data_IF_910559695616
#
_entry.id   IF_910559695616
#
_cell.length_a   1.000
_cell.length_b   1.000
_cell.length_c   1.000
_cell.angle_alpha   90.00
_cell.angle_beta   90.00
_cell.angle_gamma   90.00
#
_symmetry.space_group_name_H-M   'P 1'
#
loop_
_entity.id
_entity.type
_entity.pdbx_description
1 polymer ?
#
# COMPACT_ATOMS: atom_id res chain seq x y z
N UNK A 1 -26.30 26.14 -49.95
CA UNK A 1 -24.89 27.03 -50.21
C UNK A 1 -24.37 26.04 -49.30
N UNK A 2 -23.24 25.37 -49.58
CA UNK A 2 -22.34 24.31 -49.08
C UNK A 2 -21.38 25.88 -47.99
N UNK A 3 -21.99 25.88 -46.76
CA UNK A 3 -21.28 27.06 -46.03
C UNK A 3 -19.89 26.22 -45.18
N UNK A 4 -18.52 25.92 -45.17
CA UNK A 4 -17.60 25.39 -44.77
C UNK A 4 -17.20 25.92 -43.49
N UNK A 5 -18.01 26.21 -42.44
CA UNK A 5 -18.04 26.84 -41.15
C UNK A 5 -16.97 26.10 -40.18
N UNK A 6 -16.01 24.73 -40.51
CA UNK A 6 -15.54 24.33 -39.72
C UNK A 6 -14.09 24.41 -40.04
N UNK A 7 -13.24 25.61 -39.76
CA UNK A 7 -11.62 25.11 -40.22
C UNK A 7 -11.28 23.67 -39.58
N UNK A 8 -10.79 22.81 -40.64
CA UNK A 8 -10.33 21.58 -40.38
C UNK A 8 -9.23 21.50 -39.26
N UNK A 9 -9.74 21.66 -38.05
CA UNK A 9 -8.92 21.34 -36.87
C UNK A 9 -7.59 19.92 -37.35
N UNK A 10 -6.83 19.95 -37.37
CA UNK A 10 -5.57 19.28 -37.46
C UNK A 10 -5.69 18.65 -36.35
N UNK A 11 -5.75 17.28 -36.73
CA UNK A 11 -6.19 16.03 -36.04
C UNK A 11 -5.60 16.06 -34.56
N UNK A 12 -7.06 16.44 -33.59
CA UNK A 12 -5.74 16.61 -32.09
C UNK A 12 -5.35 14.69 -32.56
N UNK A 13 -4.29 15.16 -31.78
CA UNK A 13 -3.83 13.28 -31.44
C UNK A 13 -4.18 13.12 -30.18
N UNK A 14 -5.10 12.26 -30.42
CA UNK A 14 -5.67 11.55 -29.38
C UNK A 14 -4.92 10.85 -28.51
N UNK A 15 -4.16 10.97 -27.02
CA UNK A 15 -3.01 10.62 -26.69
C UNK A 15 -3.37 9.10 -26.54
N UNK A 16 -3.15 8.35 -27.10
CA UNK A 16 -3.32 6.74 -27.21
C UNK A 16 -2.43 6.14 -26.39
N UNK A 17 -2.73 6.30 -25.42
CA UNK A 17 -2.19 4.83 -24.36
C UNK A 17 -3.45 4.22 -23.92
N UNK A 18 -3.75 3.26 -24.68
CA UNK A 18 -4.00 1.74 -24.36
C UNK A 18 -2.64 1.35 -23.41
N UNK A 19 -2.64 1.45 -21.98
CA UNK A 19 -1.57 1.52 -21.44
C UNK A 19 -1.57 -0.54 -21.21
N UNK A 20 -0.54 -0.90 -21.95
CA UNK A 20 -0.89 -2.83 -21.70
C UNK A 20 -0.92 -3.13 -19.74
N UNK A 21 -2.33 -3.91 -19.71
CA UNK A 21 -2.62 -4.64 -18.56
C UNK A 21 -1.34 -5.37 -17.75
N UNK A 22 -0.77 -5.28 -16.48
CA UNK A 22 0.12 -5.46 -16.16
C UNK A 22 0.16 -6.71 -15.95
N UNK A 23 0.44 -7.64 -16.36
CA UNK A 23 0.08 -9.61 -15.77
C UNK A 23 0.18 -9.73 -14.26
N UNK A 24 -0.75 -9.99 -13.74
CA UNK A 24 -1.21 -10.10 -12.31
C UNK A 24 0.32 -11.14 -11.53
N UNK A 25 0.63 -11.38 -10.18
CA UNK A 25 1.44 -11.84 -10.06
C UNK A 25 0.90 -13.44 -9.94
N UNK A 26 1.41 -14.34 -10.60
CA UNK A 26 1.37 -15.98 -10.06
C UNK A 26 1.12 -16.14 -8.55
N UNK A 27 0.72 -17.35 -8.19
CA UNK A 27 0.19 -18.10 -6.78
C UNK A 27 2.06 -18.46 -6.50
N UNK A 28 2.76 -19.00 -6.88
CA UNK A 28 4.07 -19.08 -6.64
C UNK A 28 4.66 -18.48 -6.87
N UNK A 29 4.65 -17.23 -7.38
CA UNK A 29 5.30 -15.90 -7.55
C UNK A 29 4.87 -14.98 -5.44
N UNK A 30 4.01 -15.24 -5.29
CA UNK A 30 3.56 -14.86 -4.38
C UNK A 30 3.66 -15.63 -3.00
N UNK A 31 3.40 -16.77 -2.99
CA UNK A 31 4.48 -17.60 -2.61
C UNK A 31 5.80 -17.06 -1.68
N UNK A 32 6.45 -16.97 -3.00
CA UNK A 32 8.01 -16.69 -2.81
C UNK A 32 8.19 -15.27 -2.29
N UNK A 33 7.25 -14.28 -1.91
CA UNK A 33 7.19 -12.91 -1.75
C UNK A 33 6.99 -12.69 -0.49
N UNK A 34 5.94 -13.60 0.33
CA UNK A 34 5.13 -13.78 1.22
C UNK A 34 6.66 -14.32 2.46
N UNK A 35 7.41 -15.37 1.91
CA UNK A 35 7.64 -16.04 2.98
C UNK A 35 8.75 -15.19 3.77
N UNK A 36 8.67 -15.37 5.05
CA UNK A 36 8.39 -14.89 6.19
C UNK A 36 10.62 -14.68 5.94
N UNK A 37 11.29 -13.82 6.10
CA UNK A 37 13.04 -13.65 6.32
C UNK A 37 13.60 -14.23 7.72
N UNK A 38 14.67 -14.86 7.51
CA UNK A 38 15.20 -14.46 9.06
C UNK A 38 15.78 -13.98 9.62
N UNK A 39 15.14 -13.38 10.35
CA UNK A 39 14.69 -12.44 11.79
C UNK A 39 16.17 -12.41 12.60
N UNK A 40 17.28 -13.39 12.36
CA UNK A 40 18.42 -13.52 12.81
C UNK A 40 19.40 -12.40 12.12
N UNK A 41 18.99 -12.98 11.24
CA UNK A 41 20.17 -12.15 9.86
C UNK A 41 19.36 -10.98 9.24
N UNK A 42 18.24 -10.91 9.15
CA UNK A 42 17.69 -9.89 8.07
C UNK A 42 18.21 -8.33 9.06
N UNK A 43 18.44 -7.02 7.85
CA UNK A 43 18.16 -6.16 8.46
C UNK A 43 16.61 -5.46 8.51
N UNK A 44 16.69 -4.33 9.16
CA UNK A 44 15.47 -3.30 9.70
C UNK A 44 14.51 -3.62 8.20
N UNK A 45 15.22 -2.58 7.16
CA UNK A 45 14.79 -2.76 5.95
C UNK A 45 14.27 -3.98 5.27
N UNK A 46 14.88 -4.65 5.18
CA UNK A 46 14.46 -6.31 5.21
C UNK A 46 12.91 -6.76 5.64
N UNK A 47 13.08 -6.93 6.91
CA UNK A 47 11.93 -6.96 7.77
C UNK A 47 10.40 -6.15 7.16
N UNK A 48 10.86 -4.64 7.44
CA UNK A 48 10.12 -3.48 7.26
C UNK A 48 9.27 -3.85 5.67
N UNK A 49 10.21 -4.25 4.70
CA UNK A 49 9.77 -4.73 3.13
C UNK A 49 9.21 -5.56 3.21
N UNK A 50 9.16 -6.54 3.70
CA UNK A 50 8.28 -8.07 4.11
C UNK A 50 6.68 -7.70 4.74
N UNK A 51 7.11 -7.20 5.85
CA UNK A 51 5.61 -6.65 6.28
C UNK A 51 4.99 -5.85 5.57
N UNK A 52 5.10 -4.54 4.93
CA UNK A 52 4.23 -3.97 3.92
C UNK A 52 3.95 -5.24 2.80
N UNK A 53 4.82 -6.11 2.01
CA UNK A 53 4.29 -6.89 1.41
C UNK A 53 3.35 -7.31 1.80
N UNK A 54 3.04 -8.07 2.72
CA UNK A 54 1.85 -9.42 3.21
C UNK A 54 0.83 -7.84 3.80
N UNK A 55 1.10 -6.38 4.32
CA UNK A 55 -0.20 -5.48 3.94
C UNK A 55 -0.55 -5.17 2.60
N UNK A 56 0.18 -4.99 1.75
CA UNK A 56 -0.08 -4.66 0.33
C UNK A 56 -1.11 -5.83 0.15
N UNK A 57 -0.86 -6.85 0.18
CA UNK A 57 -1.36 -8.10 -0.37
C UNK A 57 -2.60 -8.09 0.55
N UNK A 58 -3.07 -7.67 1.91
CA UNK A 58 -4.54 -8.24 1.94
C UNK A 58 -5.36 -7.11 2.02
N UNK A 59 -4.40 -5.67 1.92
CA UNK A 59 -5.22 -4.24 2.52
C UNK A 59 -5.54 -3.40 0.90
N UNK A 60 -4.69 -3.97 0.08
CA UNK A 60 -4.97 -3.52 -1.68
C UNK A 60 -4.97 -2.20 -1.26
N UNK A 61 -4.57 -0.99 -0.45
CA UNK A 61 -4.48 0.03 -0.54
C UNK A 61 -3.41 0.89 -1.03
N UNK A 62 -3.69 2.61 -1.43
CA UNK A 62 -2.74 3.11 -2.27
C UNK A 62 -1.52 3.03 -1.86
N UNK A 63 -0.69 3.43 -2.12
CA UNK A 63 0.47 3.46 -1.45
C UNK A 63 0.81 4.83 -0.84
N UNK A 64 -0.13 6.00 -1.15
CA UNK A 64 0.47 7.24 -0.71
C UNK A 64 -0.55 7.29 0.94
N UNK A 65 -1.53 6.18 0.52
CA UNK A 65 -2.20 5.54 1.91
C UNK A 65 -1.28 4.95 3.01
N UNK A 66 -0.89 4.13 2.30
CA UNK A 66 -0.11 3.19 3.39
C UNK A 66 1.44 3.65 3.64
N UNK A 67 1.87 5.16 3.23
CA UNK A 67 2.98 5.58 3.56
C UNK A 67 2.48 6.72 5.22
N UNK A 68 1.29 7.41 4.76
CA UNK A 68 1.28 7.74 6.09
C UNK A 68 0.41 7.17 7.26
N UNK A 69 0.25 5.44 7.30
CA UNK A 69 -0.11 4.87 8.09
C UNK A 69 0.53 4.92 9.26
N UNK A 70 -0.35 5.47 10.50
CA UNK A 70 0.20 5.59 11.81
C UNK A 70 -0.21 4.33 12.70
N UNK A 71 0.75 4.28 12.97
CA UNK A 71 0.73 2.94 14.62
C UNK A 71 -0.73 2.98 15.30
N UNK A 72 -1.31 4.16 15.46
CA UNK A 72 -2.37 4.44 15.97
C UNK A 72 -3.86 4.52 15.42
N UNK A 73 -3.62 4.30 13.66
CA UNK A 73 -4.65 4.33 13.08
C UNK A 73 -5.12 2.58 13.21
N UNK A 74 -3.65 1.93 13.51
CA UNK A 74 -3.87 -0.27 13.68
C UNK A 74 -4.72 -0.80 15.00
N UNK A 75 -5.91 -0.92 14.59
CA UNK A 75 -6.80 -1.65 16.06
C UNK A 75 -6.19 -3.09 15.97
N UNK A 76 -5.42 -3.52 16.40
CA UNK A 76 -4.72 -4.75 16.52
C UNK A 76 -5.92 -6.01 17.40
N UNK A 77 -6.22 -4.96 18.00
CA UNK A 77 -7.74 -5.79 18.99
C UNK A 77 -8.58 -6.14 18.13
N UNK A 78 -10.07 -5.55 17.71
CA UNK A 78 -10.09 -5.42 16.59
C UNK A 78 -10.03 -5.76 15.13
N UNK A 79 -8.42 -6.40 14.93
CA UNK A 79 -8.23 -6.53 13.68
C UNK A 79 -8.77 -5.59 12.83
N UNK A 80 -8.53 -4.47 12.18
CA UNK A 80 -9.01 -3.04 11.69
C UNK A 80 -7.86 -2.24 11.66
N UNK A 81 -7.81 -1.43 10.36
CA UNK A 81 -6.78 -0.48 10.57
C UNK A 81 -8.11 0.87 9.49
N UNK A 82 -7.61 1.75 10.11
CA UNK A 82 -8.64 3.06 10.02
C UNK A 82 -7.28 4.01 9.45
N UNK A 83 -7.73 3.97 8.16
CA UNK A 83 -7.48 5.08 6.83
C UNK A 83 -7.58 6.40 7.49
N UNK A 84 -7.67 7.29 7.34
CA UNK A 84 -7.67 8.71 7.80
C UNK A 84 -7.48 9.44 6.67
N UNK A 85 -6.19 9.23 5.83
CA UNK A 85 -5.55 9.91 4.77
C UNK A 85 -6.08 9.44 3.36
N UNK A 86 -7.39 9.76 3.24
CA UNK A 86 -7.79 9.31 2.05
C UNK A 86 -8.43 10.36 0.90
N UNK A 87 -8.32 10.31 -0.17
CA UNK A 87 -8.58 11.36 -1.39
C UNK A 87 -9.66 12.07 -0.65
N UNK A 88 -11.04 11.66 -0.65
CA UNK A 88 -12.43 12.18 -0.14
C UNK A 88 -12.42 12.71 1.41
N UNK A 89 -11.52 12.38 2.24
CA UNK A 89 -11.56 13.22 3.40
C UNK A 89 -12.30 12.31 4.36
N UNK A 90 -12.46 10.79 4.13
CA UNK A 90 -13.42 9.76 4.62
C UNK A 90 -13.26 8.72 5.56
N UNK A 91 -12.90 8.70 6.36
CA UNK A 91 -12.11 7.31 6.97
C UNK A 91 -12.56 5.86 6.81
N UNK A 92 -11.84 5.67 5.97
CA UNK A 92 -12.23 4.01 5.74
C UNK A 92 -11.89 2.94 6.23
N UNK A 93 -12.82 2.00 6.91
CA UNK A 93 -12.21 0.64 7.86
C UNK A 93 -11.95 -0.22 7.10
N UNK A 94 -10.59 -0.59 6.75
CA UNK A 94 -10.30 -2.02 6.26
C UNK A 94 -10.05 -3.17 7.49
N UNK A 95 -10.79 -4.17 7.30
CA UNK A 95 -10.48 -5.54 8.35
C UNK A 95 -9.09 -6.32 8.14
N UNK A 96 -8.44 -6.47 8.61
CA UNK A 96 -6.99 -7.47 8.74
C UNK A 96 -7.19 -8.55 9.55
N UNK A 97 -6.71 -9.46 8.88
CA UNK A 97 -6.41 -10.76 9.13
C UNK A 97 -5.84 -11.18 10.41
N UNK A 98 -5.98 -12.24 11.00
CA UNK A 98 -5.35 -12.21 12.45
C UNK A 98 -4.05 -12.62 12.14
N UNK A 99 -3.60 -13.41 10.94
CA UNK A 99 -1.87 -13.56 10.45
C UNK A 99 -1.57 -11.98 10.36
N UNK A 100 -2.37 -11.24 9.98
CA UNK A 100 -1.27 -9.61 9.82
C UNK A 100 -1.67 -9.02 11.03
N UNK A 101 -2.28 -9.25 12.11
CA UNK A 101 -2.19 -8.62 13.36
C UNK A 101 -1.21 -9.44 13.63
N UNK A 102 -0.66 -10.50 14.05
CA UNK A 102 0.49 -11.38 14.54
C UNK A 102 1.88 -10.49 13.75
N UNK A 103 1.71 -10.45 12.68
CA UNK A 103 2.95 -9.61 11.84
C UNK A 103 2.85 -8.43 12.43
N UNK A 104 2.60 -7.83 12.24
CA UNK A 104 2.31 -6.11 13.14
C UNK A 104 2.78 -6.42 14.52
N UNK A 105 2.18 -7.17 15.04
CA UNK A 105 2.14 -6.97 16.24
C UNK A 105 3.76 -7.25 17.02
N UNK A 106 4.38 -8.46 15.89
CA UNK A 106 5.75 -8.56 16.02
C UNK A 106 6.76 -7.64 15.95
N UNK A 107 6.30 -7.00 14.61
CA UNK A 107 6.97 -5.48 14.35
C UNK A 107 7.15 -4.50 14.87
N UNK A 108 5.85 -4.31 15.12
CA UNK A 108 5.69 -3.11 16.59
C UNK A 108 6.24 -3.30 17.96
N UNK A 109 6.34 -4.52 18.57
CA UNK A 109 7.14 -5.08 19.41
C UNK A 109 8.30 -4.61 19.64
N UNK A 110 8.86 -5.47 17.90
CA UNK A 110 10.43 -5.55 17.93
C UNK A 110 11.21 -4.61 17.85
N UNK A 111 10.60 -3.29 16.85
CA UNK A 111 11.21 -2.12 16.81
C UNK A 111 10.63 -0.85 17.96
N UNK A 112 9.59 -1.21 19.19
CA UNK A 112 9.34 -0.39 20.03
C UNK A 112 8.75 0.69 19.48
N UNK A 113 7.94 0.81 18.84
CA UNK A 113 7.26 1.46 18.42
C UNK A 113 6.20 2.64 19.04
N UNK A 114 5.94 3.96 19.58
CA UNK A 114 5.03 4.09 19.75
C UNK A 114 3.83 4.97 19.03
N UNK A 115 2.68 4.43 19.95
CA UNK A 115 1.39 5.30 19.21
C UNK A 115 1.52 6.19 19.01
N UNK A 116 2.04 7.23 19.09
CA UNK A 116 1.53 8.83 18.44
C UNK A 116 2.45 9.21 17.72
N UNK A 117 3.37 8.48 17.10
CA UNK A 117 4.32 9.46 16.48
C UNK A 117 5.40 8.89 15.08
N UNK A 118 4.90 7.55 15.32
CA UNK A 118 5.96 6.81 13.99
C UNK A 118 4.17 6.05 12.61
N UNK A 119 4.66 6.96 11.28
CA UNK A 119 4.51 6.44 10.37
C UNK A 119 4.86 4.90 10.32
N UNK A 120 4.48 4.00 10.33
CA UNK A 120 4.68 2.47 9.93
C UNK A 120 5.92 2.43 9.13
N UNK A 121 6.26 3.52 7.99
CA UNK A 121 7.49 3.29 7.28
C UNK A 121 8.50 4.38 7.24
N UNK A 122 7.96 5.23 8.61
CA UNK A 122 8.73 6.73 8.08
C UNK A 122 10.62 5.87 9.44
N UNK A 123 11.29 5.11 9.49
CA UNK A 123 12.69 5.23 8.70
C UNK A 123 13.76 5.12 7.80
N UNK A 124 12.78 4.81 6.57
CA UNK A 124 13.26 4.55 5.38
C UNK A 124 13.12 5.79 4.01
N UNK A 125 13.45 6.91 4.29
CA UNK A 125 13.60 7.71 3.46
C UNK A 125 14.30 8.98 3.83
N UNK A 126 14.88 8.70 4.81
CA UNK A 126 15.53 9.75 5.08
C UNK A 126 17.21 9.07 5.26
#
# INVERSE_FOLDING_TARGET
>A
MRENYLIKFEIINLIKADKQQKEPYTEEKIKKLIKKPNLKECGFVEHRNWVLVNYLLEAGNRLNTVLNLKVGDIDLENGMVVLTTTKNRKAQYNPISENLVKILKEYIRMYGLKKMMYKILCKAFC
#
